data_IF_603870664582
#
_entry.id   IF_603870664582
#
_cell.length_a   1.000
_cell.length_b   1.000
_cell.length_c   1.000
_cell.angle_alpha   90.00
_cell.angle_beta   90.00
_cell.angle_gamma   90.00
#
_symmetry.space_group_name_H-M   'P 1'
#
loop_
_entity.id
_entity.type
_entity.pdbx_description
1 polymer ?
#
# COMPACT_ATOMS: atom_id res chain seq x y z
N UNK A 1 -7.73 -12.72 -15.18
CA UNK A 1 -9.00 -11.77 -14.60
C UNK A 1 -8.85 -11.96 -13.22
N UNK A 2 -8.45 -12.56 -12.57
CA UNK A 2 -8.30 -12.20 -11.34
C UNK A 2 -7.55 -10.83 -10.71
N UNK A 3 -6.51 -11.29 -11.20
CA UNK A 3 -5.38 -10.25 -10.87
C UNK A 3 -6.02 -8.94 -11.44
N UNK A 4 -6.18 -8.92 -12.49
CA UNK A 4 -7.44 -7.21 -12.99
C UNK A 4 -8.22 -6.70 -11.59
N UNK A 5 -8.93 -7.56 -11.35
CA UNK A 5 -10.35 -7.54 -10.36
C UNK A 5 -9.57 -7.18 -9.57
N UNK A 6 -8.46 -7.93 -8.76
CA UNK A 6 -7.54 -7.32 -7.61
C UNK A 6 -7.05 -6.15 -7.82
N UNK A 7 -6.41 -6.01 -8.52
CA UNK A 7 -6.00 -4.23 -8.80
C UNK A 7 -7.17 -3.19 -8.86
N UNK A 8 -8.48 -3.51 -9.51
CA UNK A 8 -9.29 -2.41 -9.41
C UNK A 8 -9.92 -2.42 -7.77
N UNK A 9 -9.78 -3.54 -7.52
CA UNK A 9 -10.47 -3.65 -5.64
C UNK A 9 -9.39 -2.44 -4.95
N UNK A 10 -7.67 -3.46 -4.97
CA UNK A 10 -6.89 -2.24 -4.17
C UNK A 10 -6.77 -0.91 -4.66
N UNK A 11 -6.59 -0.24 -5.90
CA UNK A 11 -7.16 0.76 -6.33
C UNK A 11 -8.30 1.57 -5.36
N UNK A 12 -9.48 1.17 -5.19
CA UNK A 12 -10.54 1.60 -4.25
C UNK A 12 -10.13 1.31 -2.98
N UNK A 13 -9.24 0.77 -2.45
CA UNK A 13 -8.64 0.66 -1.07
C UNK A 13 -8.27 1.90 -0.69
N UNK A 14 -7.24 2.42 -1.68
CA UNK A 14 -6.06 3.55 -2.03
C UNK A 14 -6.91 4.63 -2.13
N UNK A 15 -7.66 4.62 -2.43
CA UNK A 15 -8.50 5.77 -2.77
C UNK A 15 -9.45 6.03 -1.62
N UNK A 16 -9.87 4.66 -1.04
CA UNK A 16 -10.93 5.16 0.64
C UNK A 16 -9.69 5.50 1.58
N UNK A 17 -8.63 5.42 1.57
CA UNK A 17 -7.58 5.86 2.47
C UNK A 17 -7.33 7.72 2.18
N UNK A 18 -6.89 7.88 0.93
CA UNK A 18 -6.72 9.28 0.29
C UNK A 18 -7.64 10.34 0.80
N UNK A 19 -9.00 9.63 0.67
CA UNK A 19 -10.35 10.13 0.66
C UNK A 19 -10.87 10.21 2.37
N UNK A 20 -9.90 9.67 3.35
CA UNK A 20 -10.59 9.79 4.68
C UNK A 20 -11.46 8.93 5.12
N UNK A 21 -12.28 7.79 4.39
CA UNK A 21 -13.11 7.11 4.34
C UNK A 21 -13.08 5.76 4.96
N UNK A 22 -11.58 5.37 4.87
CA UNK A 22 -10.69 4.33 5.74
C UNK A 22 -9.63 4.91 6.62
N UNK A 23 -8.88 4.51 7.21
CA UNK A 23 -7.62 4.30 7.79
C UNK A 23 -6.62 3.46 7.13
N UNK A 24 -5.37 3.77 6.94
CA UNK A 24 -4.44 3.03 5.97
C UNK A 24 -4.24 1.40 6.52
N UNK A 25 -3.96 1.95 7.86
CA UNK A 25 -4.16 0.18 8.51
C UNK A 25 -5.48 -0.82 8.08
N UNK A 26 -6.92 0.22 7.85
CA UNK A 26 -8.29 -0.63 7.86
C UNK A 26 -8.05 -1.10 6.38
N UNK A 27 -7.18 -0.44 4.97
CA UNK A 27 -7.07 -0.69 4.17
C UNK A 27 -6.25 -1.62 4.11
N UNK A 28 -4.97 -1.57 4.33
CA UNK A 28 -4.05 -2.84 4.41
C UNK A 28 -4.56 -4.36 4.72
N UNK A 29 -5.26 -4.32 5.99
CA UNK A 29 -5.99 -5.09 6.23
C UNK A 29 -7.14 -6.09 5.36
N UNK A 30 -7.49 -5.22 4.33
CA UNK A 30 -8.44 -5.70 3.49
C UNK A 30 -7.13 -6.20 2.65
N UNK A 31 -6.12 -6.18 1.90
CA UNK A 31 -5.56 -6.56 0.21
C UNK A 31 -5.75 -7.55 0.27
N UNK A 32 -5.83 -8.47 -0.92
CA UNK A 32 -6.02 -9.63 -1.11
C UNK A 32 -4.23 -10.31 -1.25
N UNK A 33 -4.15 -11.31 -0.83
CA UNK A 33 -3.24 -12.42 -1.65
C UNK A 33 -3.02 -12.56 -2.96
N UNK A 34 -1.78 -12.16 -3.40
CA UNK A 34 -1.16 -12.25 -4.76
C UNK A 34 0.43 -12.58 -4.88
N UNK A 35 0.65 -12.41 -6.04
CA UNK A 35 1.50 -12.48 -6.48
C UNK A 35 2.17 -11.28 -7.77
N UNK A 36 0.91 -10.27 -7.46
CA UNK A 36 1.14 -9.27 -8.65
C UNK A 36 1.62 -8.30 -7.90
N UNK A 37 3.22 -8.04 -8.73
CA UNK A 37 4.30 -7.04 -8.03
C UNK A 37 3.33 -5.51 -7.77
N UNK A 38 2.51 -5.43 -8.58
CA UNK A 38 2.08 -3.74 -8.68
C UNK A 38 0.91 -3.74 -7.51
N UNK A 39 0.62 -5.13 -6.87
CA UNK A 39 -0.17 -5.22 -5.56
C UNK A 39 0.14 -4.80 -4.51
N UNK A 40 0.88 -5.20 -4.82
CA UNK A 40 2.64 -5.66 -3.54
C UNK A 40 3.09 -4.25 -3.24
N UNK A 41 3.43 -3.71 -4.26
CA UNK A 41 4.10 -2.56 -4.35
C UNK A 41 3.10 -1.27 -3.58
N UNK A 42 1.66 -1.11 -3.97
CA UNK A 42 0.71 -0.67 -3.51
C UNK A 42 0.59 -1.15 -2.20
N UNK A 43 0.69 -2.19 -1.06
CA UNK A 43 0.49 -2.62 -0.09
C UNK A 43 1.75 -1.99 0.55
N UNK A 44 2.95 -2.15 0.19
CA UNK A 44 4.43 -1.09 0.76
C UNK A 44 4.13 0.16 0.91
N UNK A 45 3.77 0.75 -0.48
CA UNK A 45 3.35 2.23 -0.42
C UNK A 45 2.30 2.96 1.29
N UNK A 46 0.78 2.28 0.95
CA UNK A 46 -0.23 2.32 2.29
C UNK A 46 0.86 1.57 3.75
N UNK A 47 1.72 1.11 3.79
CA UNK A 47 2.44 0.71 5.02
C UNK A 47 3.11 1.80 5.69
N UNK A 48 4.30 2.03 4.51
CA UNK A 48 4.82 3.74 4.43
C UNK A 48 3.91 4.74 4.59
N UNK A 49 3.32 5.13 4.37
CA UNK A 49 2.32 5.93 4.30
C UNK A 49 1.83 6.29 5.67
N UNK A 50 1.50 4.79 6.34
CA UNK A 50 0.99 5.08 7.72
C UNK A 50 2.20 4.98 8.70
N UNK A 51 3.53 4.62 8.53
CA UNK A 51 4.29 4.65 9.41
C UNK A 51 4.81 5.73 9.26
N UNK A 52 4.75 6.56 8.06
CA UNK A 52 5.46 8.27 8.31
C UNK A 52 4.09 9.19 8.58
N UNK A 53 3.00 8.64 9.52
CA UNK A 53 2.25 9.65 10.37
C UNK A 53 2.60 10.98 10.69
N UNK A 54 3.74 10.87 11.72
CA UNK A 54 4.01 11.85 12.16
C UNK A 54 4.85 12.86 11.39
N UNK A 55 5.61 12.09 10.35
CA UNK A 55 6.75 13.25 9.39
C UNK A 55 5.64 13.52 8.39
N UNK A 56 4.57 13.06 7.95
CA UNK A 56 3.94 13.81 7.18
C UNK A 56 2.57 14.77 7.79
N UNK A 57 2.68 14.67 9.00
CA UNK A 57 1.87 15.97 9.69
C UNK A 57 2.73 16.80 10.16
N UNK A 58 4.31 16.47 10.00
CA UNK A 58 5.21 18.10 10.19
C UNK A 58 6.00 18.41 9.12
N UNK A 59 5.78 17.95 7.48
CA UNK A 59 6.35 18.11 6.55
C UNK A 59 5.46 18.03 5.38
N UNK A 60 4.64 19.21 5.15
CA UNK A 60 3.46 19.44 4.29
C UNK A 60 4.21 18.92 2.50
N UNK A 61 4.97 19.33 2.29
CA UNK A 61 5.86 19.42 0.95
C UNK A 61 5.99 17.76 0.64
N UNK A 62 6.48 16.94 1.74
CA UNK A 62 6.29 15.36 1.68
C UNK A 62 5.28 14.58 1.84
N UNK A 63 4.21 14.94 2.52
CA UNK A 63 2.70 14.60 2.74
C UNK A 63 2.29 14.96 0.91
N UNK A 64 2.10 15.78 -0.12
CA UNK A 64 1.65 16.06 -0.93
C UNK A 64 2.19 15.47 -1.29
N UNK A 65 3.76 14.87 -1.58
CA UNK A 65 4.74 13.92 -2.47
C UNK A 65 3.95 12.71 -2.17
N UNK A 66 3.68 12.38 -1.19
CA UNK A 66 3.25 10.92 -0.90
C UNK A 66 2.04 10.67 -1.49
N UNK A 67 0.74 11.78 -1.44
CA UNK A 67 -0.37 11.58 -1.60
C UNK A 67 -0.25 11.16 -3.22
N UNK A 68 0.47 12.02 -3.95
CA UNK A 68 0.25 12.20 -5.13
C UNK A 68 0.58 10.79 -5.36
N UNK A 69 1.79 10.48 -5.16
CA UNK A 69 2.00 8.89 -5.32
C UNK A 69 1.28 7.59 -5.09
N UNK A 70 0.79 7.97 -4.14
CA UNK A 70 -0.23 6.85 -3.96
C UNK A 70 -1.53 7.19 -4.96
N UNK A 71 -2.45 8.65 -5.31
CA UNK A 71 -2.78 8.66 -6.17
C UNK A 71 -2.28 7.84 -7.64
N UNK A 72 -1.38 8.15 -7.82
CA UNK A 72 -0.87 7.64 -9.05
C UNK A 72 -0.80 6.23 -9.33
N UNK A 73 -0.85 5.56 -7.64
CA UNK A 73 -1.15 4.11 -8.13
C UNK A 73 -2.28 3.84 -7.99
N UNK A 74 -3.25 4.39 -7.27
CA UNK A 74 -4.48 4.01 -7.79
C UNK A 74 -5.40 4.14 -8.82
N UNK A 75 -5.01 5.45 -9.85
CA UNK A 75 -5.09 5.58 -11.29
C UNK A 75 -4.88 4.39 -12.05
N UNK A 76 -3.73 4.05 -11.67
CA UNK A 76 -2.45 2.85 -12.51
C UNK A 76 -3.86 1.85 -12.37
N UNK A 77 -3.89 1.29 -11.51
CA UNK A 77 -4.31 0.28 -10.33
C UNK A 77 -6.35 0.08 -10.98
N UNK A 78 -6.91 1.32 -10.72
CA UNK A 78 -7.83 1.36 -10.97
C UNK A 78 -8.53 0.73 -12.85
N UNK A 79 -7.35 1.31 -13.68
CA UNK A 79 -7.46 0.74 -15.25
C UNK A 79 -7.52 -0.59 -15.21
N UNK A 80 -6.67 -1.35 -14.31
CA UNK A 80 -6.48 -2.50 -14.54
C UNK A 80 -5.50 -2.72 -14.77
N UNK A 81 -4.47 -1.84 -14.75
CA UNK A 81 -2.76 -2.00 -15.24
C UNK A 81 -2.01 -2.27 -14.19
N UNK A 82 -0.80 -2.64 -14.96
CA UNK A 82 0.36 -3.26 -13.83
C UNK A 82 0.91 -2.07 -13.70
N UNK A 83 1.55 -1.55 -12.24
CA UNK A 83 2.63 -0.37 -12.31
C UNK A 83 3.66 -0.37 -13.05
N UNK A 84 4.13 1.04 -13.51
CA UNK A 84 5.79 0.89 -14.04
C UNK A 84 6.67 0.19 -13.87
N UNK A 85 7.75 -0.67 -14.07
CA UNK A 85 8.77 -1.15 -13.92
C UNK A 85 9.77 -0.72 -12.92
N UNK A 86 10.00 0.75 -12.92
CA UNK A 86 10.63 1.40 -12.37
C UNK A 86 10.03 1.56 -10.73
N UNK A 87 8.93 1.95 -10.71
CA UNK A 87 8.22 2.20 -9.39
C UNK A 87 8.20 1.33 -8.79
N UNK A 88 7.73 -0.37 -9.16
CA UNK A 88 8.14 -1.41 -8.29
C UNK A 88 9.49 -1.76 -7.91
N UNK A 89 10.39 -1.88 -8.79
CA UNK A 89 11.79 -1.63 -8.43
C UNK A 89 12.33 -0.12 -7.41
N UNK A 90 11.81 0.22 -7.12
CA UNK A 90 12.21 1.36 -6.62
C UNK A 90 11.75 0.68 -4.75
N UNK A 91 10.90 0.09 -4.82
CA UNK A 91 9.91 -0.42 -3.57
C UNK A 91 10.36 -2.05 -3.44
N UNK A 92 11.03 -2.42 -4.52
CA UNK A 92 11.64 -3.80 -4.53
C UNK A 92 12.55 -4.47 -3.00
N UNK A 93 13.27 -3.78 -2.52
CA UNK A 93 14.14 -3.57 -1.39
C UNK A 93 13.04 -3.48 -0.17
N UNK A 94 12.29 -3.41 -0.43
CA UNK A 94 11.27 -3.47 1.05
C UNK A 94 10.05 -4.36 0.59
N UNK A 95 9.85 -4.87 -0.62
CA UNK A 95 9.27 -6.20 -0.28
C UNK A 95 9.19 -7.64 0.74
N UNK A 96 9.77 -7.37 2.16
CA UNK A 96 10.42 -8.21 2.81
C UNK A 96 9.15 -8.81 3.36
N UNK A 97 7.91 -8.37 3.12
CA UNK A 97 6.72 -8.95 3.98
C UNK A 97 5.62 -9.05 3.05
N UNK A 98 5.24 -10.19 2.11
CA UNK A 98 3.89 -10.65 1.05
C UNK A 98 3.04 -10.16 1.63
N UNK A 99 2.14 -9.96 0.74
CA UNK A 99 0.40 -9.75 1.44
C UNK A 99 -0.01 -11.03 1.30
N UNK A 100 0.33 -11.46 2.60
CA UNK A 100 -0.58 -12.91 2.88
C UNK A 100 -1.67 -12.37 4.20
N UNK A 101 -2.62 -13.36 4.08
CA UNK A 101 -3.69 -13.58 4.90
C UNK A 101 -3.04 -13.91 6.06
N UNK A 102 -3.24 -12.72 7.10
CA UNK A 102 -2.70 -12.90 8.13
C UNK A 102 -3.95 -14.76 9.25
N UNK A 103 -3.25 -15.71 9.08
CA UNK A 103 -3.60 -16.26 10.12
C UNK A 103 -4.25 -15.94 11.13
N UNK A 104 -3.47 -14.96 12.35
CA UNK A 104 -3.46 -14.81 13.47
C UNK A 104 -4.00 -13.37 13.64
N UNK A 105 -4.30 -12.80 12.52
CA UNK A 105 -5.18 -11.65 12.73
C UNK A 105 -4.74 -10.50 12.89
N UNK A 106 -4.85 -9.10 13.29
CA UNK A 106 -4.03 -7.67 13.78
C UNK A 106 -2.77 -8.17 14.42
N UNK A 107 -2.47 -9.25 15.15
CA UNK A 107 -1.43 -9.26 15.87
C UNK A 107 -0.26 -9.70 15.37
N UNK A 108 -0.51 -10.34 13.83
CA UNK A 108 0.53 -10.82 12.94
C UNK A 108 0.78 -9.55 12.02
N UNK A 109 -0.35 -8.57 12.11
CA UNK A 109 0.08 -7.23 11.03
C UNK A 109 1.24 -6.19 11.61
N UNK A 110 0.92 -6.29 13.10
CA UNK A 110 1.40 -5.48 14.10
C UNK A 110 3.18 -5.55 14.40
N UNK A 111 3.15 -7.45 14.12
CA UNK A 111 4.77 -8.09 14.28
C UNK A 111 5.52 -7.44 12.91
N UNK A 112 5.20 -7.45 11.68
CA UNK A 112 5.52 -6.95 10.68
C UNK A 112 5.63 -5.62 10.34
N UNK A 113 4.50 -4.94 10.47
CA UNK A 113 4.38 -3.73 10.91
C UNK A 113 5.69 -2.94 11.67
N UNK A 114 6.00 -3.23 12.92
CA UNK A 114 6.90 -2.90 13.92
C UNK A 114 7.93 -3.73 13.44
N UNK A 115 8.47 -4.26 12.22
CA UNK A 115 9.74 -4.48 11.61
C UNK A 115 9.89 -3.94 10.47
N UNK A 116 9.07 -3.46 10.32
CA UNK A 116 9.24 -2.18 8.70
C UNK A 116 9.77 -1.00 9.57
N UNK A 117 9.03 -0.55 10.64
CA UNK A 117 9.45 0.74 11.40
C UNK A 117 10.73 0.64 11.98
N UNK A 118 11.15 -0.41 12.33
CA UNK A 118 12.86 -1.15 12.68
C UNK A 118 13.84 -1.12 12.33
N UNK A 119 13.57 -0.46 10.48
CA UNK A 119 14.13 -1.19 9.58
C UNK A 119 15.21 0.11 9.08
#
# INVERSE_FOLDING_TARGET
MEDIKNRKYVARLVYAVLTERKTAREAILLFPETKDKSIECAYHALVHFEADEDLRYRDFDYREEQDDYLEFIAQTLAEGKSLPRNIIADYEPYYHGVSRRWENGTKGFWKEFLRFINL
#
